data_IF_073522469956
#
_entry.id   IF_073522469956
#
_cell.length_a   1.000
_cell.length_b   1.000
_cell.length_c   1.000
_cell.angle_alpha   90.00
_cell.angle_beta   90.00
_cell.angle_gamma   90.00
#
_symmetry.space_group_name_H-M   'P 1'
#
loop_
_entity.id
_entity.type
_entity.pdbx_description
1 polymer ?
#
# COMPACT_ATOMS: atom_id res chain seq x y z
N UNK A 1 -30.96 -18.95 5.01
CA UNK A 1 -30.21 -17.54 4.38
C UNK A 1 -28.87 -17.32 4.19
N UNK A 2 -28.66 -18.05 3.04
CA UNK A 2 -27.06 -18.39 2.68
C UNK A 2 -26.48 -16.54 2.32
N UNK A 3 -25.66 -16.17 3.45
CA UNK A 3 -25.14 -14.76 3.02
C UNK A 3 -23.83 -15.09 1.94
N UNK A 4 -24.48 -14.69 1.28
CA UNK A 4 -23.31 -14.82 -0.14
C UNK A 4 -22.78 -13.63 0.06
N UNK A 5 -21.40 -13.49 0.27
CA UNK A 5 -19.80 -13.47 0.34
C UNK A 5 -19.94 -12.28 -1.45
N UNK A 6 -20.25 -10.79 -1.04
CA UNK A 6 -20.03 -10.03 -2.24
C UNK A 6 -18.22 -9.77 -2.28
N UNK A 7 -18.20 -10.62 -3.33
CA UNK A 7 -16.81 -10.10 -3.31
C UNK A 7 -16.30 -9.00 -4.40
N UNK A 8 -15.80 -7.70 -3.66
CA UNK A 8 -15.51 -6.58 -3.99
C UNK A 8 -14.76 -6.97 -5.49
N UNK A 9 -15.18 -6.71 -6.59
CA UNK A 9 -13.59 -6.81 -7.72
C UNK A 9 -12.61 -5.74 -7.34
N UNK A 10 -11.70 -5.91 -7.02
CA UNK A 10 -10.67 -4.37 -6.53
C UNK A 10 -10.04 -4.08 -8.08
N UNK A 11 -9.06 -2.89 -8.15
CA UNK A 11 -8.60 -2.84 -9.02
C UNK A 11 -7.62 -3.07 -10.04
N UNK A 12 -7.51 -4.66 -9.40
CA UNK A 12 -6.48 -5.78 -10.20
C UNK A 12 -6.90 -6.18 -11.70
N UNK A 13 -6.48 -5.32 -12.17
CA UNK A 13 -6.90 -5.66 -14.61
C UNK A 13 -6.35 -6.97 -14.84
N UNK A 14 -4.67 -7.20 -13.87
CA UNK A 14 -4.24 -8.25 -14.41
C UNK A 14 -3.35 -9.07 -13.45
N UNK A 15 -3.72 -10.06 -13.54
CA UNK A 15 -2.75 -11.37 -12.67
C UNK A 15 -1.21 -10.73 -12.88
N UNK A 16 -0.38 -10.41 -10.98
CA UNK A 16 0.27 -10.05 -11.35
C UNK A 16 1.63 -11.22 -11.06
N UNK A 17 1.12 -12.59 -12.12
CA UNK A 17 2.00 -13.53 -12.46
C UNK A 17 2.10 -13.62 -13.78
N UNK A 18 1.40 -12.95 -14.71
CA UNK A 18 1.32 -12.93 -15.82
C UNK A 18 1.49 -11.45 -16.58
N UNK A 19 2.34 -10.29 -15.32
CA UNK A 19 2.81 -9.16 -15.54
C UNK A 19 4.70 -9.50 -16.04
N UNK A 20 5.27 -8.97 -17.25
CA UNK A 20 6.25 -8.89 -17.47
C UNK A 20 7.30 -8.00 -16.05
N UNK A 21 8.39 -7.70 -15.90
CA UNK A 21 8.96 -7.62 -15.02
C UNK A 21 8.60 -5.87 -14.82
N UNK A 22 8.56 -5.47 -16.06
CA UNK A 22 8.68 -3.89 -16.23
C UNK A 22 7.16 -3.20 -15.49
N UNK A 23 5.92 -4.10 -16.08
CA UNK A 23 4.83 -3.82 -15.71
C UNK A 23 4.65 -4.52 -14.23
N UNK A 24 5.27 -5.21 -13.38
CA UNK A 24 4.91 -5.47 -12.23
C UNK A 24 5.57 -4.15 -11.38
N UNK A 25 7.24 -4.08 -11.73
CA UNK A 25 7.71 -2.44 -11.42
C UNK A 25 6.71 -1.73 -11.20
N UNK A 26 6.00 -1.26 -11.99
CA UNK A 26 4.67 -0.13 -12.50
C UNK A 26 4.06 -0.63 -10.99
N UNK A 27 3.43 -1.54 -11.28
CA UNK A 27 2.01 -2.13 -10.43
C UNK A 27 2.83 -1.98 -8.88
N UNK A 28 3.63 -2.70 -8.85
CA UNK A 28 3.82 -2.23 -7.36
C UNK A 28 4.55 -0.67 -6.76
N UNK A 29 4.43 -0.04 -7.86
CA UNK A 29 4.98 1.67 -7.57
C UNK A 29 3.24 2.22 -7.18
N UNK A 30 2.57 1.71 -8.03
CA UNK A 30 1.25 2.36 -8.16
C UNK A 30 0.61 1.51 -6.91
N UNK A 31 1.05 0.35 -6.38
CA UNK A 31 -0.12 0.15 -5.08
C UNK A 31 0.48 0.71 -4.08
N UNK A 32 1.84 1.23 -3.98
CA UNK A 32 2.26 1.81 -2.54
C UNK A 32 2.25 2.99 -2.61
N UNK A 33 1.92 3.51 -3.95
CA UNK A 33 1.08 5.23 -3.45
C UNK A 33 -0.32 4.79 -3.47
N UNK A 34 -1.14 3.88 -4.07
CA UNK A 34 -2.47 4.11 -3.54
C UNK A 34 -2.79 3.65 -1.69
N UNK A 35 -1.78 2.91 -1.19
CA UNK A 35 -2.00 2.18 0.05
C UNK A 35 -1.27 3.97 1.34
N UNK A 36 -0.29 4.82 0.25
CA UNK A 36 0.05 5.69 0.91
C UNK A 36 -1.32 6.76 1.11
N UNK A 37 -1.76 7.06 -0.01
CA UNK A 37 -2.51 7.90 -0.40
C UNK A 37 -3.98 7.37 0.64
N UNK A 38 -4.40 6.26 0.69
CA UNK A 38 -5.70 5.72 1.43
C UNK A 38 -4.87 5.59 2.91
N UNK A 39 -4.06 5.36 3.25
CA UNK A 39 -3.72 5.71 4.70
C UNK A 39 -3.94 7.44 4.76
N UNK A 40 -3.19 8.52 4.55
CA UNK A 40 -3.36 9.30 4.16
C UNK A 40 -4.59 10.03 4.60
N UNK A 41 -5.74 9.80 3.69
CA UNK A 41 -7.13 9.87 3.67
C UNK A 41 -7.27 9.73 4.71
N UNK A 42 -7.38 8.51 5.37
CA UNK A 42 -7.67 7.85 7.05
C UNK A 42 -7.17 8.62 7.76
N UNK A 43 -5.98 9.55 7.85
CA UNK A 43 -5.52 9.92 8.94
C UNK A 43 -4.44 9.43 9.74
N UNK A 44 -4.71 7.84 9.06
CA UNK A 44 -3.40 6.88 9.64
C UNK A 44 -1.94 7.26 8.95
N UNK A 45 -0.55 6.92 10.01
CA UNK A 45 0.61 6.90 9.37
C UNK A 45 1.02 5.67 8.05
N UNK A 46 1.89 5.77 7.16
CA UNK A 46 2.08 4.86 6.49
C UNK A 46 3.95 4.17 7.82
N UNK A 47 3.47 3.59 7.85
CA UNK A 47 4.55 2.64 8.71
C UNK A 47 5.49 2.02 7.56
N UNK A 48 6.74 1.93 8.37
CA UNK A 48 7.71 1.20 7.62
C UNK A 48 8.88 1.00 7.72
N UNK A 49 9.44 0.34 7.50
CA UNK A 49 11.30 0.00 8.26
C UNK A 49 12.18 0.28 7.18
N UNK A 50 12.97 1.46 7.75
CA UNK A 50 13.96 1.87 6.73
C UNK A 50 15.36 1.00 7.01
N UNK A 51 16.26 1.13 6.25
CA UNK A 51 17.72 1.10 5.49
C UNK A 51 18.83 0.34 6.70
N UNK A 52 18.17 1.50 8.11
CA UNK A 52 19.38 1.89 9.04
C UNK A 52 18.64 0.58 10.25
N UNK A 53 17.89 -0.05 10.19
CA UNK A 53 16.84 -0.59 10.96
C UNK A 53 15.90 -0.20 11.49
N UNK A 54 15.62 0.89 11.59
CA UNK A 54 14.56 1.64 12.57
C UNK A 54 12.93 1.24 11.86
N UNK A 55 12.09 1.15 12.59
CA UNK A 55 10.61 1.32 12.27
C UNK A 55 10.30 2.80 12.71
N UNK A 56 9.51 3.09 11.10
CA UNK A 56 9.30 4.35 11.16
C UNK A 56 7.67 4.63 10.86
N UNK A 57 7.07 5.94 11.40
CA UNK A 57 5.77 6.25 11.00
C UNK A 57 5.76 7.58 10.34
N UNK A 58 5.54 7.75 9.35
CA UNK A 58 5.30 8.90 8.04
C UNK A 58 3.97 9.11 8.14
N UNK A 59 3.61 10.38 8.20
CA UNK A 59 2.38 11.03 8.35
C UNK A 59 2.15 11.60 6.89
N UNK A 60 0.86 12.02 6.73
CA UNK A 60 0.46 13.62 5.55
C UNK A 60 1.38 14.46 5.25
N UNK A 61 1.42 15.21 6.66
CA UNK A 61 2.50 16.54 6.69
C UNK A 61 3.84 15.94 6.10
N UNK A 62 4.24 15.17 6.28
CA UNK A 62 5.80 14.90 6.00
C UNK A 62 6.55 14.80 7.24
N UNK A 63 5.92 14.52 8.14
CA UNK A 63 6.21 14.20 9.92
C UNK A 63 6.52 12.91 9.67
N UNK A 64 8.28 12.29 9.81
CA UNK A 64 8.58 11.01 10.50
C UNK A 64 9.01 11.15 11.53
N UNK A 65 8.16 10.08 12.63
CA UNK A 65 8.45 9.21 13.88
C UNK A 65 9.31 7.99 13.87
N UNK A 66 9.98 7.87 14.33
CA UNK A 66 10.63 6.72 14.76
C UNK A 66 9.59 6.40 16.16
N UNK A 67 9.49 4.79 14.86
CA UNK A 67 8.79 3.77 16.64
C UNK A 67 9.43 3.23 17.03
N UNK A 68 10.47 2.77 16.82
CA UNK A 68 11.25 1.51 16.91
C UNK A 68 12.58 1.24 16.51
#
# INVERSE_FOLDING_TARGET
>A
MTNDVQYQTGKMVKDPRKMNPKERIQWQKQCAQNARDYLFSINQPLVYKRPDGHTVAEYKNGQILVVR
#
